data_IF_612423425551
#
_entry.id   IF_612423425551
#
_cell.length_a   1.000
_cell.length_b   1.000
_cell.length_c   1.000
_cell.angle_alpha   90.00
_cell.angle_beta   90.00
_cell.angle_gamma   90.00
#
_symmetry.space_group_name_H-M   'P 1'
#
loop_
_entity.id
_entity.type
_entity.pdbx_description
1 polymer ?
#
# COMPACT_ATOMS: atom_id res chain seq x y z
N UNK A 1 19.08 -2.09 -3.42
CA UNK A 1 17.47 -1.66 -3.19
C UNK A 1 16.99 -1.27 -4.39
N UNK A 2 15.69 -2.74 -5.10
CA UNK A 2 15.36 -2.60 -6.37
C UNK A 2 13.57 -2.50 -5.82
N UNK A 3 12.97 -1.46 -6.23
CA UNK A 3 11.68 -1.46 -6.14
C UNK A 3 10.79 -2.34 -6.87
N UNK A 4 9.83 -3.25 -6.66
CA UNK A 4 8.95 -3.81 -8.02
C UNK A 4 8.18 -3.40 -7.76
N UNK A 5 7.27 -2.76 -8.72
CA UNK A 5 5.97 -2.27 -8.87
C UNK A 5 5.20 -3.77 -8.54
N UNK A 6 3.96 -3.42 -7.87
CA UNK A 6 3.23 -4.53 -7.87
C UNK A 6 1.88 -3.89 -8.25
N UNK A 7 1.06 -2.38 -8.03
CA UNK A 7 -0.26 -1.89 -8.79
C UNK A 7 0.42 -0.47 -8.55
N UNK A 8 0.16 -0.17 -9.71
CA UNK A 8 0.61 1.00 -9.97
C UNK A 8 -0.96 2.17 -10.34
N UNK A 9 -1.69 2.37 -10.04
CA UNK A 9 -3.22 3.28 -9.85
C UNK A 9 -2.88 4.61 -9.95
N UNK A 10 -3.74 5.40 -10.54
CA UNK A 10 -4.17 7.26 -10.01
C UNK A 10 -3.89 7.69 -8.93
N UNK A 11 -4.44 7.19 -7.82
CA UNK A 11 -4.48 7.62 -6.57
C UNK A 11 -3.46 6.51 -5.88
N UNK A 12 -3.33 4.95 -5.69
CA UNK A 12 -2.32 3.74 -4.97
C UNK A 12 -1.42 3.46 -6.04
N UNK A 13 -0.34 3.43 -5.32
CA UNK A 13 0.88 2.84 -5.58
C UNK A 13 1.08 1.63 -4.61
N UNK A 14 1.93 0.68 -5.13
CA UNK A 14 2.12 -0.51 -4.52
C UNK A 14 3.19 -1.16 -4.65
N UNK A 15 4.89 -1.27 -3.70
CA UNK A 15 5.65 -1.49 -4.60
C UNK A 15 6.69 -2.78 -3.62
N UNK A 16 7.21 -3.77 -3.41
CA UNK A 16 7.87 -4.44 -2.81
C UNK A 16 9.19 -4.25 -2.71
N UNK A 17 10.06 -4.21 -1.95
CA UNK A 17 11.27 -4.14 -2.11
C UNK A 17 11.96 -5.65 -1.80
N UNK A 18 12.78 -6.09 -3.06
CA UNK A 18 13.16 -7.17 -3.50
C UNK A 18 14.45 -7.39 -2.74
N UNK A 19 14.85 -7.00 -1.45
CA UNK A 19 16.23 -7.17 -0.64
C UNK A 19 15.71 -7.19 0.85
N UNK A 20 14.98 -6.78 1.00
CA UNK A 20 14.20 -7.02 2.53
C UNK A 20 12.79 -7.03 2.89
N UNK A 21 12.17 -7.69 1.90
CA UNK A 21 10.85 -7.65 1.97
C UNK A 21 10.10 -7.15 2.97
N UNK A 22 9.76 -6.47 2.34
CA UNK A 22 9.02 -4.97 2.85
C UNK A 22 8.23 -4.68 1.12
N UNK A 23 7.12 -4.50 1.98
CA UNK A 23 5.76 -3.83 1.44
C UNK A 23 5.70 -2.77 1.53
N UNK A 24 5.67 -1.31 0.35
CA UNK A 24 5.24 0.35 0.51
C UNK A 24 3.99 0.24 -0.28
N UNK A 25 3.43 0.94 0.33
CA UNK A 25 2.12 1.64 0.08
C UNK A 25 2.00 2.96 -0.17
N UNK A 26 1.68 3.48 -1.13
CA UNK A 26 1.63 5.45 -1.56
C UNK A 26 0.53 5.41 -1.58
N UNK A 27 -0.05 6.17 -1.13
CA UNK A 27 -1.71 7.01 -1.58
C UNK A 27 -1.35 8.23 -1.52
N UNK A 28 -2.47 9.08 -2.69
CA UNK A 28 -2.46 10.45 -3.09
C UNK A 28 -3.64 10.65 -3.05
N UNK A 29 -4.26 11.79 -2.43
CA UNK A 29 -5.53 12.43 -2.24
C UNK A 29 -6.20 13.05 -3.97
N UNK A 30 -5.26 13.18 -4.49
CA UNK A 30 -5.61 13.57 -6.55
C UNK A 30 -5.52 15.04 -6.38
N UNK A 31 -5.23 15.47 -5.47
CA UNK A 31 -5.08 17.04 -5.55
C UNK A 31 -4.28 17.50 -6.52
N UNK A 32 -4.52 18.60 -7.03
CA UNK A 32 -3.38 19.53 -8.11
C UNK A 32 -1.85 19.32 -7.42
N UNK A 33 -2.04 19.77 -6.24
CA UNK A 33 -0.78 19.77 -5.49
C UNK A 33 -1.10 18.28 -4.33
N UNK A 34 -1.06 16.94 -4.61
CA UNK A 34 -1.61 15.59 -3.63
C UNK A 34 -0.57 15.59 -2.78
N UNK A 35 -0.72 14.98 -1.54
CA UNK A 35 -0.59 15.09 -0.06
C UNK A 35 -0.09 13.31 -0.16
N UNK A 36 0.90 13.06 0.05
CA UNK A 36 0.99 11.71 0.05
C UNK A 36 1.22 11.07 0.69
N UNK A 37 0.74 10.03 1.22
CA UNK A 37 1.11 8.91 2.75
C UNK A 37 1.62 8.02 2.42
N UNK A 38 2.84 7.53 2.97
CA UNK A 38 3.80 6.48 2.62
C UNK A 38 3.59 5.67 3.52
N UNK A 39 3.23 4.25 3.89
CA UNK A 39 3.29 2.91 4.63
C UNK A 39 4.25 2.22 4.37
N UNK A 40 5.13 2.18 5.10
CA UNK A 40 6.32 1.09 5.13
C UNK A 40 5.59 -0.45 6.12
N UNK A 41 5.95 -1.51 5.09
CA UNK A 41 4.78 -2.77 5.80
C UNK A 41 5.96 -3.86 6.00
N UNK A 42 6.59 -4.50 7.01
CA UNK A 42 6.94 -5.70 6.81
C UNK A 42 5.81 -7.14 6.85
N UNK A 43 5.73 -8.37 6.28
CA UNK A 43 5.44 -9.24 5.99
C UNK A 43 4.34 -9.65 7.07
N UNK A 44 4.28 -9.73 8.43
CA UNK A 44 3.40 -9.90 9.15
C UNK A 44 2.41 -8.61 9.14
N UNK A 45 2.68 -7.31 8.90
CA UNK A 45 1.88 -6.11 8.99
C UNK A 45 1.22 -5.95 7.74
N UNK A 46 1.65 -6.39 6.57
CA UNK A 46 0.66 -6.91 5.50
C UNK A 46 -0.33 -7.87 5.49
N UNK A 47 -0.12 -9.23 6.02
CA UNK A 47 -1.11 -9.78 6.47
C UNK A 47 -2.20 -8.97 7.53
N UNK A 48 -2.24 -8.36 8.49
CA UNK A 48 -2.95 -7.85 9.27
C UNK A 48 -3.18 -7.04 8.69
N UNK A 49 -2.61 -5.92 7.95
CA UNK A 49 -3.30 -4.87 6.79
C UNK A 49 -4.57 -5.55 6.39
N UNK A 50 -4.14 -6.72 5.38
CA UNK A 50 -4.89 -7.42 4.77
C UNK A 50 -6.36 -8.07 5.05
N UNK A 51 -6.33 -8.70 6.00
CA UNK A 51 -7.56 -9.02 7.44
C UNK A 51 -7.87 -7.76 7.66
N UNK A 52 -7.46 -6.75 8.45
CA UNK A 52 -8.38 -5.53 8.31
C UNK A 52 -9.19 -5.14 7.25
N UNK A 53 -8.75 -4.90 5.63
CA UNK A 53 -9.13 -4.42 4.88
C UNK A 53 -10.15 -5.41 4.28
N UNK A 54 -10.09 -6.41 4.53
CA UNK A 54 -11.21 -7.81 4.04
C UNK A 54 -12.24 -7.63 5.19
N UNK A 55 -12.47 -7.19 6.44
CA UNK A 55 -13.40 -6.77 7.86
C UNK A 55 -14.20 -5.55 7.00
N UNK A 56 -13.52 -4.04 6.59
CA UNK A 56 -13.94 -3.04 6.36
C UNK A 56 -14.72 -3.22 5.05
N UNK A 57 -14.21 -4.19 3.83
CA UNK A 57 -15.07 -4.54 3.04
C UNK A 57 -16.52 -5.44 3.10
N UNK A 58 -16.14 -6.10 4.13
CA UNK A 58 -17.64 -6.89 4.23
C UNK A 58 -18.39 -5.98 4.97
N UNK A 59 -18.28 -5.11 5.22
CA UNK A 59 -19.34 -3.86 6.49
C UNK A 59 -19.60 -2.66 5.60
N UNK A 60 -18.87 -2.56 4.14
CA UNK A 60 -19.68 -1.27 3.57
C UNK A 60 -20.26 -2.60 2.52
N UNK A 61 -21.18 -2.45 2.53
CA UNK A 61 -22.42 -3.15 1.87
C UNK A 61 -22.88 -2.06 0.93
#
# INVERSE_FOLDING_TARGET
MAWIQILDREHVSVKLDNQDDTALIEINDGGISPNYVTIRLREHEVDELIEALQRVKQSIR
#
